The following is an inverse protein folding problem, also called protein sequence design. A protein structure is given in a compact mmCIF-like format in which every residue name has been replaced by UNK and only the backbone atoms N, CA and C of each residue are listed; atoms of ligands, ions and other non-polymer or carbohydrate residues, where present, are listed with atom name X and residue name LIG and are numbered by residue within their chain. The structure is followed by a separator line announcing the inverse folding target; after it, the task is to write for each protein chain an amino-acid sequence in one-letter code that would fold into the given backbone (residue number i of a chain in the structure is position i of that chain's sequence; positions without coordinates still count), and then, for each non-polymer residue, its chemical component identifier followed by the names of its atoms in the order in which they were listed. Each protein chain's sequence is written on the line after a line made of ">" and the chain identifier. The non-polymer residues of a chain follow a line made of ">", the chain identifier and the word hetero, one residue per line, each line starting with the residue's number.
data_IF_373871211237
#
_entry.id   IF_373871211237
#
_cell.length_a   1.000
_cell.length_b   1.000
_cell.length_c   1.000
_cell.angle_alpha   90.00
_cell.angle_beta   90.00
_cell.angle_gamma   90.00
#
_symmetry.space_group_name_H-M   'P 1'
#
loop_
_entity.id
_entity.type
_entity.pdbx_description
1 polymer ?
#
# COMPACT_ATOMS: atom_id res chain seq x y z
N UNK A 1 20.12 -31.11 18.35
CA UNK A 1 18.94 -30.35 18.86
C UNK A 1 19.01 -28.85 17.95
N UNK A 2 20.26 -28.47 18.63
CA UNK A 2 20.62 -27.15 18.27
C UNK A 2 20.70 -26.08 17.30
N UNK A 3 20.40 -26.68 16.15
CA UNK A 3 21.26 -26.23 14.42
C UNK A 3 19.68 -25.77 14.49
N UNK A 4 18.60 -26.72 13.90
CA UNK A 4 17.27 -26.62 14.14
C UNK A 4 17.10 -25.91 15.05
N UNK A 5 16.79 -24.87 15.93
CA UNK A 5 16.13 -23.84 16.45
C UNK A 5 16.95 -22.31 16.18
N UNK A 6 18.01 -22.39 16.07
CA UNK A 6 18.45 -21.51 14.90
C UNK A 6 17.99 -21.33 13.73
N UNK A 7 17.60 -22.26 12.46
CA UNK A 7 16.96 -22.10 11.22
C UNK A 7 15.58 -21.64 11.89
N UNK A 8 14.95 -22.11 12.95
CA UNK A 8 13.48 -21.37 13.54
C UNK A 8 13.69 -20.04 13.33
N UNK A 9 14.55 -19.66 14.05
CA UNK A 9 14.71 -18.14 14.56
C UNK A 9 14.50 -17.21 13.29
N UNK A 10 16.06 -17.43 12.53
CA UNK A 10 16.05 -16.60 11.29
C UNK A 10 15.23 -17.21 10.16
N UNK A 11 14.09 -18.16 10.54
CA UNK A 11 12.79 -17.29 9.45
C UNK A 11 11.46 -17.00 10.19
N UNK A 12 12.09 -16.67 11.60
CA UNK A 12 10.80 -15.98 12.39
C UNK A 12 10.91 -14.41 12.30
N UNK A 13 12.62 -14.01 12.33
CA UNK A 13 13.06 -12.77 11.97
C UNK A 13 12.99 -12.62 10.19
N UNK A 14 12.68 -13.14 9.76
CA UNK A 14 12.37 -12.80 8.39
C UNK A 14 11.49 -12.67 8.08
N UNK A 15 10.10 -13.17 8.73
CA UNK A 15 8.76 -12.89 8.30
C UNK A 15 8.69 -12.04 9.52
N UNK A 16 9.07 -11.20 10.22
CA UNK A 16 9.28 -10.17 11.39
C UNK A 16 9.58 -8.89 10.00
N UNK A 17 10.59 -8.74 9.55
CA UNK A 17 11.08 -8.03 8.54
C UNK A 17 10.30 -7.95 7.29
N UNK A 18 9.18 -8.97 7.02
CA UNK A 18 7.72 -8.59 5.71
C UNK A 18 6.98 -7.93 6.12
N UNK A 19 7.30 -7.31 6.86
CA UNK A 19 5.84 -5.94 7.31
C UNK A 19 6.32 -4.46 6.90
N UNK A 20 7.15 -4.52 5.87
CA UNK A 20 6.92 -3.22 4.97
C UNK A 20 6.35 -3.58 3.63
N UNK A 21 5.29 -4.22 3.34
CA UNK A 21 4.49 -4.13 2.70
C UNK A 21 3.94 -2.79 1.81
N UNK A 22 5.01 -2.66 0.40
CA UNK A 22 4.62 -1.71 -0.39
C UNK A 22 3.07 -1.34 -0.58
N UNK A 23 2.83 -0.57 -1.77
CA UNK A 23 1.25 0.06 -1.79
C UNK A 23 0.67 -1.24 -2.29
N UNK A 24 -0.40 -1.05 -0.93
CA UNK A 24 -2.06 -2.31 -1.20
C UNK A 24 -3.09 -2.00 -2.23
N UNK A 25 -3.50 -2.54 -2.99
CA UNK A 25 -5.34 -2.00 -3.46
C UNK A 25 -6.40 -2.59 -2.23
N UNK A 26 -6.86 -1.22 -1.61
CA UNK A 26 -7.86 -1.16 -0.68
C UNK A 26 -8.99 -1.77 -1.21
N UNK A 27 -9.44 -1.36 -2.18
CA UNK A 27 -10.73 -1.42 -3.08
C UNK A 27 -10.67 -1.35 -4.26
N UNK A 28 -11.49 -1.57 -5.23
CA UNK A 28 -11.43 -1.35 -6.59
C UNK A 28 -12.78 -1.77 -7.29
N UNK A 29 -13.25 -0.19 -7.62
CA UNK A 29 -14.40 -0.70 -8.47
C UNK A 29 -14.22 -0.24 -9.97
N UNK A 30 -15.26 -0.70 -11.23
CA UNK A 30 -15.43 -0.24 -12.39
C UNK A 30 -14.37 1.74 -12.57
N UNK A 31 -14.62 2.62 -11.69
CA UNK A 31 -14.77 3.83 -11.66
C UNK A 31 -13.78 4.51 -11.03
N UNK A 32 -13.63 4.02 -9.59
CA UNK A 32 -12.27 3.90 -9.08
C UNK A 32 -11.67 3.27 -8.35
N UNK A 33 -10.40 3.60 -8.03
CA UNK A 33 -9.09 2.47 -7.04
C UNK A 33 -9.08 2.85 -5.88
N UNK A 34 -8.69 2.10 -4.84
CA UNK A 34 -8.45 3.08 -3.24
C UNK A 34 -7.00 2.20 -3.21
N UNK A 35 -5.89 2.84 -3.05
CA UNK A 35 -4.61 2.59 -2.04
C UNK A 35 -4.61 2.34 -0.92
N UNK A 36 -3.83 1.95 -0.21
CA UNK A 36 -3.10 1.88 1.20
C UNK A 36 -1.55 1.54 0.96
N UNK A 37 -0.89 2.33 1.91
CA UNK A 37 0.21 2.36 1.69
C UNK A 37 0.73 3.28 3.11
N UNK A 38 2.44 2.42 3.49
CA UNK A 38 2.68 3.29 4.38
C UNK A 38 3.62 4.43 4.22
N UNK A 39 3.15 6.12 5.15
CA UNK A 39 3.17 7.05 5.19
C UNK A 39 4.77 6.90 5.20
N UNK A 40 6.05 7.54 4.59
CA UNK A 40 7.20 8.01 4.27
C UNK A 40 8.22 7.28 3.47
N UNK A 41 7.70 6.39 3.26
CA UNK A 41 8.01 5.84 1.95
C UNK A 41 7.58 5.62 0.84
N UNK A 42 5.93 5.96 1.02
CA UNK A 42 5.48 5.72 -0.52
C UNK A 42 4.42 7.14 -0.60
N UNK A 43 4.62 7.92 -1.49
CA UNK A 43 3.67 8.86 -1.65
C UNK A 43 2.59 8.73 -2.41
N UNK A 44 1.93 9.52 -3.27
CA UNK A 44 0.55 9.57 -3.84
C UNK A 44 1.21 9.11 -5.17
N UNK A 45 2.34 10.09 -5.78
CA UNK A 45 3.21 9.72 -7.13
C UNK A 45 3.00 8.12 -7.22
N UNK A 46 3.69 7.78 -5.92
CA UNK A 46 4.09 6.07 -6.07
C UNK A 46 2.99 4.97 -6.60
N UNK A 47 1.43 5.18 -6.40
CA UNK A 47 0.37 4.68 -6.68
C UNK A 47 -0.19 5.31 -7.36
N UNK A 48 -0.12 6.38 -8.07
CA UNK A 48 -0.64 6.92 -9.57
C UNK A 48 -0.26 6.39 -11.01
N UNK A 49 1.03 5.97 -10.64
CA UNK A 49 1.06 5.53 -12.31
C UNK A 49 0.34 3.79 -11.97
N UNK A 50 0.58 3.32 -11.03
CA UNK A 50 -0.92 2.23 -10.69
C UNK A 50 -2.24 2.56 -11.48
N UNK A 51 -2.50 3.99 -10.66
CA UNK A 51 -3.78 4.42 -10.71
C UNK A 51 -3.84 4.66 -12.57
N UNK A 52 -3.20 5.18 -13.20
CA UNK A 52 -2.99 5.69 -13.98
C UNK A 52 -3.17 4.05 -15.04
N UNK A 53 -2.68 3.67 -14.93
CA UNK A 53 -2.91 2.28 -15.75
C UNK A 53 -4.06 1.40 -15.54
N UNK A 54 -5.01 1.62 -14.02
CA UNK A 54 -5.75 1.38 -14.63
C UNK A 54 -7.02 1.85 -15.35
N UNK A 55 -6.98 3.13 -14.78
CA UNK A 55 -8.30 4.42 -15.73
C UNK A 55 -8.24 3.66 -17.27
N UNK A 56 -6.50 3.73 -17.46
CA UNK A 56 -5.96 3.90 -19.43
C UNK A 56 -6.79 2.72 -20.31
N UNK A 57 -6.56 1.53 -19.24
CA UNK A 57 -7.46 0.41 -19.75
C UNK A 57 -8.90 0.24 -20.32
N UNK A 58 -9.52 1.38 -19.74
CA UNK A 58 -10.56 1.98 -20.04
C UNK A 58 -10.68 3.06 -20.49
N UNK A 59 -9.95 3.80 -21.22
CA UNK A 59 -9.72 5.05 -22.15
C UNK A 59 -10.08 6.28 -21.04
N UNK A 60 -10.27 5.87 -19.48
CA UNK A 60 -10.12 7.24 -18.89
C UNK A 60 -8.69 7.64 -18.19
N UNK A 61 -8.66 8.64 -17.78
CA UNK A 61 -7.52 9.31 -17.05
C UNK A 61 -7.65 9.11 -15.44
N UNK A 62 -7.00 8.40 -14.47
CA UNK A 62 -7.03 8.67 -13.34
C UNK A 62 -7.18 10.08 -12.57
N UNK A 63 -7.72 10.34 -11.75
CA UNK A 63 -8.24 11.58 -10.71
C UNK A 63 -7.83 11.52 -9.54
N UNK A 64 -6.91 12.00 -8.79
CA UNK A 64 -7.40 11.52 -7.40
C UNK A 64 -8.42 12.56 -6.86
N UNK A 65 -9.51 11.53 -5.85
CA UNK A 65 -10.44 11.81 -5.40
C UNK A 65 -10.15 12.61 -4.24
N UNK A 66 -9.87 14.07 -3.82
CA UNK A 66 -9.54 14.38 -2.94
C UNK A 66 -7.79 14.75 -2.30
N UNK A 67 -7.77 14.56 -1.04
CA UNK A 67 -6.33 14.89 -0.56
C UNK A 67 -6.18 13.16 0.01
N UNK A 68 -4.54 12.74 -0.02
CA UNK A 68 -4.39 11.61 0.70
C UNK A 68 -4.41 11.62 2.38
N UNK A 69 -5.54 10.59 2.69
CA UNK A 69 -6.07 10.06 4.12
C UNK A 69 -5.36 9.59 4.98
N UNK A 70 -4.46 10.13 6.02
CA UNK A 70 -3.37 9.14 6.44
C UNK A 70 -3.64 9.27 7.99
N UNK A 71 -4.14 7.48 8.39
CA UNK A 71 -4.19 7.64 10.00
C UNK A 71 -2.89 6.37 10.67
N UNK A 72 -3.16 6.45 11.72
CA UNK A 72 -1.73 5.69 12.68
C UNK A 72 -3.06 4.87 13.89
N UNK A 73 -3.51 3.86 13.61
CA UNK A 73 -4.02 2.86 14.60
C UNK A 73 -3.57 3.19 15.94
N UNK A 74 -2.37 3.37 16.20
CA UNK A 74 -1.87 3.45 17.59
C UNK A 74 -0.58 4.72 17.65
N UNK A 75 -0.54 5.19 19.00
CA UNK A 75 0.50 6.44 18.97
C UNK A 75 2.44 6.01 18.14
N UNK A 76 2.27 4.47 18.34
CA UNK A 76 3.72 3.88 18.17
C UNK A 76 3.65 3.16 16.50
N UNK A 77 2.03 3.58 15.85
CA UNK A 77 1.75 2.66 14.61
C UNK A 77 2.58 3.65 13.65
N UNK A 78 3.19 3.01 12.63
CA UNK A 78 3.64 3.48 11.20
C UNK A 78 2.22 4.18 10.34
N UNK A 79 2.25 5.60 10.47
CA UNK A 79 0.94 6.03 9.68
C UNK A 79 0.58 5.30 8.34
N UNK A 80 -0.48 5.00 8.09
CA UNK A 80 -1.21 4.42 7.30
C UNK A 80 -1.61 5.24 5.95
N UNK A 81 -1.27 5.49 5.14
CA UNK A 81 -2.03 6.14 4.21
C UNK A 81 -3.08 5.91 3.30
N UNK A 82 -4.03 6.71 2.50
CA UNK A 82 -5.30 6.08 1.44
C UNK A 82 -5.03 6.75 0.41
N UNK A 83 -5.11 6.82 -0.43
CA UNK A 83 -5.66 7.64 -1.82
C UNK A 83 -6.70 6.74 -2.55
N UNK A 84 -7.19 7.97 -3.04
CA UNK A 84 -8.39 7.48 -4.07
C UNK A 84 -8.13 8.19 -5.08
N UNK A 85 -7.99 6.91 -6.15
CA UNK A 85 -8.16 7.75 -7.80
C UNK A 85 -9.66 7.07 -8.34
N UNK A 86 -10.28 8.48 -8.97
CA UNK A 86 -11.43 8.02 -9.88
C UNK A 86 -11.04 7.83 -11.44
N UNK A 87 -11.64 7.31 -11.86
CA UNK A 87 -11.33 6.93 -13.82
C UNK A 87 -12.31 8.36 -14.15
N UNK A 88 -11.67 9.23 -14.91
CA UNK A 88 -12.56 10.29 -15.58
C UNK A 88 -12.28 10.35 -16.90
#
# INVERSE_FOLDING_TARGET
>A
MQRFTRILFTLLVSTFLAACSGPQVLSQTSDSITFAFPSGRYGVDDVKEDAEAFCKKRGLNAELRGNKFCTAPCLSCPLQCRATFVCN
#
